data_IF_747311733830
#
_entry.id   IF_747311733830
#
_cell.length_a   1.000
_cell.length_b   1.000
_cell.length_c   1.000
_cell.angle_alpha   90.00
_cell.angle_beta   90.00
_cell.angle_gamma   90.00
#
_symmetry.space_group_name_H-M   'P 1'
#
loop_
_entity.id
_entity.type
_entity.pdbx_description
1 polymer ?
#
# COMPACT_ATOMS: atom_id res chain seq x y z
N UNK A 1 -23.92 15.08 10.87
CA UNK A 1 -22.07 15.76 11.29
C UNK A 1 -21.16 15.41 11.40
N UNK A 2 -19.97 14.59 10.31
CA UNK A 2 -19.17 13.64 10.66
C UNK A 2 -18.99 13.15 9.49
N UNK A 3 -18.08 13.89 8.40
CA UNK A 3 -17.39 13.28 6.97
C UNK A 3 -16.45 14.34 6.90
N UNK A 4 -16.21 15.93 7.76
CA UNK A 4 -15.27 16.69 7.41
C UNK A 4 -13.79 16.27 8.88
N UNK A 5 -13.26 14.73 8.53
CA UNK A 5 -11.99 14.48 9.36
C UNK A 5 -11.05 14.51 8.63
N UNK A 6 -11.23 13.97 7.38
CA UNK A 6 -10.01 13.73 6.47
C UNK A 6 -9.80 14.61 5.38
N UNK A 7 -10.38 15.32 4.93
CA UNK A 7 -10.66 16.63 3.95
C UNK A 7 -9.30 17.61 4.71
N UNK A 8 -9.46 17.62 6.39
CA UNK A 8 -8.83 18.69 6.48
C UNK A 8 -7.39 18.55 6.85
N UNK A 9 -6.61 17.21 7.38
CA UNK A 9 -5.50 16.86 7.56
C UNK A 9 -4.46 17.10 6.95
N UNK A 10 -4.58 17.01 5.39
CA UNK A 10 -3.41 17.61 4.40
C UNK A 10 -3.59 19.01 4.10
N UNK A 11 -4.82 19.46 4.08
CA UNK A 11 -4.81 20.85 4.03
C UNK A 11 -5.14 22.10 4.97
N UNK A 12 -4.92 21.34 6.15
CA UNK A 12 -4.32 22.14 7.17
C UNK A 12 -2.77 22.25 7.25
N UNK A 13 -1.96 21.71 6.76
CA UNK A 13 -0.78 22.06 6.73
C UNK A 13 -1.00 23.53 5.59
N UNK A 14 -0.43 24.21 5.69
CA UNK A 14 0.05 25.40 5.20
C UNK A 14 0.75 25.26 3.26
N UNK A 15 -0.48 25.63 2.44
CA UNK A 15 -0.85 25.74 1.31
C UNK A 15 0.78 26.12 0.69
N UNK A 16 1.03 27.24 1.22
CA UNK A 16 2.13 27.84 1.11
C UNK A 16 4.02 26.77 1.58
N UNK A 17 3.90 25.47 2.03
CA UNK A 17 4.36 24.14 2.67
C UNK A 17 4.45 24.03 1.21
N UNK A 18 2.94 23.21 1.14
CA UNK A 18 2.72 22.31 0.31
C UNK A 18 3.72 22.75 -1.49
N UNK A 19 3.10 23.85 -1.41
CA UNK A 19 3.74 24.52 -2.39
C UNK A 19 5.59 25.05 -2.88
N UNK A 20 5.54 25.31 -2.23
CA UNK A 20 7.32 25.31 -1.91
C UNK A 20 7.94 23.61 -2.09
N UNK A 21 7.93 22.79 -1.61
CA UNK A 21 7.86 21.32 -1.96
C UNK A 21 7.42 21.01 -3.34
N UNK A 22 6.51 21.31 -3.79
CA UNK A 22 5.97 21.41 -5.25
C UNK A 22 6.95 21.91 -6.38
N UNK A 23 7.55 23.43 -5.68
CA UNK A 23 8.57 24.17 -6.56
C UNK A 23 10.13 23.38 -7.01
N UNK A 24 10.38 22.46 -5.93
CA UNK A 24 11.71 22.10 -5.60
C UNK A 24 11.62 20.56 -6.06
N UNK A 25 10.86 20.16 -5.89
CA UNK A 25 10.37 18.60 -6.64
C UNK A 25 11.11 18.89 -8.38
N UNK A 26 8.86 19.88 -8.56
CA UNK A 26 9.55 19.98 -10.48
C UNK A 26 11.00 20.80 -10.85
N UNK A 27 11.37 21.85 -9.91
CA UNK A 27 12.61 22.20 -10.64
C UNK A 27 13.64 21.18 -10.94
N UNK A 28 14.19 20.18 -8.99
CA UNK A 28 15.01 19.05 -9.51
C UNK A 28 14.56 17.74 -10.25
N UNK A 29 13.26 17.66 -11.09
CA UNK A 29 13.07 16.78 -12.17
C UNK A 29 13.21 17.56 -13.06
N UNK A 30 12.85 18.39 -13.80
CA UNK A 30 12.35 19.48 -14.36
C UNK A 30 10.85 19.34 -15.38
N UNK A 31 10.14 19.08 -14.58
CA UNK A 31 8.78 18.99 -14.54
C UNK A 31 8.49 20.54 -14.89
N UNK A 32 7.27 20.69 -15.53
CA UNK A 32 6.65 22.13 -15.37
C UNK A 32 6.19 22.66 -14.13
N UNK A 33 6.65 23.41 -13.99
CA UNK A 33 5.98 24.26 -12.62
C UNK A 33 4.65 24.49 -12.60
N UNK A 34 3.99 24.04 -11.17
CA UNK A 34 2.93 24.15 -11.37
C UNK A 34 1.53 25.01 -11.49
N UNK A 35 0.85 24.82 -12.35
CA UNK A 35 -0.18 26.08 -12.43
C UNK A 35 -0.85 26.60 -10.96
N UNK A 36 -1.53 27.59 -11.06
CA UNK A 36 -2.69 27.66 -9.80
C UNK A 36 -3.50 27.02 -8.92
N UNK A 37 -4.27 26.14 -10.12
CA UNK A 37 -4.93 24.96 -10.16
C UNK A 37 -4.32 24.00 -9.66
N UNK A 38 -3.27 23.58 -9.81
CA UNK A 38 -2.44 22.20 -9.61
C UNK A 38 -1.63 22.40 -7.78
N UNK A 39 -1.76 23.48 -7.24
CA UNK A 39 -1.35 23.71 -5.88
C UNK A 39 -1.97 22.86 -4.89
N UNK A 40 -2.78 22.31 -4.91
CA UNK A 40 -3.63 21.86 -3.88
C UNK A 40 -3.84 19.87 -4.33
N UNK A 41 -3.71 19.66 -3.30
CA UNK A 41 -3.42 18.33 -3.43
C UNK A 41 -4.85 17.84 -3.76
N UNK A 42 -5.07 16.38 -4.26
CA UNK A 42 -5.91 15.53 -5.13
C UNK A 42 -6.55 14.38 -4.43
N UNK A 43 -7.32 13.76 -3.83
CA UNK A 43 -7.81 13.05 -3.60
C UNK A 43 -8.50 12.65 -2.02
N UNK A 44 -9.09 12.04 -1.73
CA UNK A 44 -8.80 12.04 -0.15
C UNK A 44 -8.09 10.87 0.72
N UNK A 45 -7.48 10.66 0.05
CA UNK A 45 -6.10 10.17 0.90
C UNK A 45 -5.19 10.50 1.91
N UNK A 46 -4.58 9.74 3.06
CA UNK A 46 -3.64 10.75 4.12
C UNK A 46 -2.47 10.77 3.59
N UNK A 47 -2.10 10.77 2.66
CA UNK A 47 -0.87 11.17 1.75
C UNK A 47 -1.23 12.50 0.93
N UNK A 48 -0.61 13.59 0.56
CA UNK A 48 -0.86 14.76 -0.32
C UNK A 48 -0.30 14.19 -1.07
N UNK A 49 -1.28 14.59 -2.52
CA UNK A 49 -0.73 13.81 -3.76
C UNK A 49 -1.53 15.03 -5.12
N UNK A 50 -0.43 14.94 -5.58
CA UNK A 50 -0.50 16.58 -6.68
C UNK A 50 -0.83 16.08 -8.02
N UNK A 51 -1.43 16.36 -9.32
CA UNK A 51 -1.37 16.68 -10.32
C UNK A 51 -0.49 17.48 -10.65
N UNK A 52 0.46 17.65 -11.58
CA UNK A 52 1.43 18.69 -11.95
C UNK A 52 1.31 18.40 -13.29
N UNK A 53 0.81 19.24 -14.33
CA UNK A 53 0.39 18.84 -15.91
C UNK A 53 0.18 17.07 -16.05
N UNK A 54 0.88 16.46 -16.69
CA UNK A 54 0.58 14.77 -17.07
C UNK A 54 1.67 14.08 -16.00
N UNK A 55 2.04 14.32 -14.99
CA UNK A 55 2.31 13.48 -13.26
C UNK A 55 1.92 13.58 -12.09
N UNK A 56 1.67 12.76 -11.71
CA UNK A 56 1.54 12.80 -9.93
C UNK A 56 2.58 12.92 -9.35
N UNK A 57 2.49 13.84 -8.30
CA UNK A 57 3.54 14.34 -7.46
C UNK A 57 2.99 13.37 -5.95
N UNK A 58 3.86 12.22 -5.16
CA UNK A 58 2.90 11.77 -3.92
C UNK A 58 4.04 12.28 -2.71
N UNK A 59 3.43 12.82 -1.91
CA UNK A 59 4.35 12.81 -0.57
C UNK A 59 3.88 12.09 0.52
N UNK A 60 5.22 11.68 1.07
CA UNK A 60 4.55 10.17 2.12
C UNK A 60 4.59 11.24 3.84
N UNK A 61 3.71 11.66 4.10
CA UNK A 61 3.61 12.20 5.38
C UNK A 61 2.78 11.52 6.85
N UNK A 62 2.00 10.70 5.84
CA UNK A 62 1.09 9.88 6.59
C UNK A 62 1.91 8.87 7.92
N UNK A 63 1.25 8.57 9.30
CA UNK A 63 2.31 7.79 9.96
C UNK A 63 3.76 8.07 10.48
N UNK A 64 3.81 9.09 9.78
CA UNK A 64 5.39 9.75 10.97
C UNK A 64 6.74 9.14 9.78
N UNK A 65 7.52 9.13 10.24
CA UNK A 65 9.10 9.50 9.44
C UNK A 65 9.14 7.89 9.12
N UNK A 66 8.71 6.74 10.15
CA UNK A 66 9.27 6.12 9.86
C UNK A 66 8.60 5.27 8.74
N UNK A 67 6.71 5.13 9.32
CA UNK A 67 6.00 4.62 8.02
C UNK A 67 6.12 5.00 7.08
N UNK A 68 6.63 6.48 6.52
CA UNK A 68 6.81 7.23 5.09
C UNK A 68 7.70 6.57 4.37
N UNK A 69 8.80 6.22 5.06
CA UNK A 69 10.18 5.79 4.85
C UNK A 69 9.87 4.52 3.89
N UNK A 70 9.45 3.42 4.65
CA UNK A 70 8.71 2.27 4.55
C UNK A 70 8.45 2.01 3.56
N UNK A 71 7.55 2.67 3.73
CA UNK A 71 5.95 3.08 2.17
C UNK A 71 6.80 3.20 0.94
N UNK A 72 7.63 4.40 0.94
CA UNK A 72 8.18 4.70 -0.28
C UNK A 72 9.14 3.46 -0.62
N UNK A 73 10.16 3.10 0.35
CA UNK A 73 10.66 1.91 0.09
C UNK A 73 10.27 0.54 -0.57
N UNK A 74 9.54 0.01 0.16
CA UNK A 74 8.14 -1.25 -0.63
C UNK A 74 7.67 -0.87 -1.38
N UNK A 75 7.12 0.24 -1.89
CA UNK A 75 6.47 0.72 -3.25
C UNK A 75 7.80 0.82 -4.07
N UNK A 76 8.84 1.65 -3.67
CA UNK A 76 10.11 1.13 -4.77
C UNK A 76 10.75 -0.10 -5.13
N UNK A 77 10.80 -1.13 -4.06
CA UNK A 77 10.95 -2.29 -4.47
C UNK A 77 10.25 -3.31 -5.30
N UNK A 78 8.78 -2.65 -4.94
CA UNK A 78 7.75 -3.41 -5.75
C UNK A 78 8.24 -3.10 -7.29
N UNK A 79 8.14 -1.71 -7.67
CA UNK A 79 8.40 -1.12 -8.86
C UNK A 79 9.48 -1.75 -9.23
N UNK A 80 10.72 -1.65 -8.65
CA UNK A 80 11.93 -2.88 -9.57
C UNK A 80 11.73 -4.18 -9.59
N UNK A 81 11.17 -4.90 -8.80
CA UNK A 81 10.69 -6.73 -9.41
C UNK A 81 9.63 -6.11 -10.56
N UNK A 82 8.83 -5.75 -10.66
CA UNK A 82 7.92 -5.23 -11.67
C UNK A 82 8.69 -5.70 -12.90
N UNK A 83 9.67 -4.49 -12.52
CA UNK A 83 10.05 -3.93 -14.22
C UNK A 83 11.45 -5.28 -14.48
N UNK A 84 12.07 -5.55 -13.49
CA UNK A 84 13.17 -7.18 -13.40
C UNK A 84 12.30 -8.12 -14.01
N UNK A 85 11.01 -8.76 -13.97
CA UNK A 85 10.68 -9.58 -14.50
C UNK A 85 10.04 -9.53 -15.77
N UNK A 86 9.72 -8.43 -15.78
CA UNK A 86 9.32 -7.90 -17.15
C UNK A 86 7.26 -8.63 -17.36
N UNK A 87 6.79 -8.02 -15.95
CA UNK A 87 5.61 -8.48 -15.58
C UNK A 87 4.55 -7.88 -16.83
N UNK A 88 3.42 -8.69 -16.96
CA UNK A 88 2.58 -7.60 -17.72
C UNK A 88 2.35 -6.99 -16.76
N UNK A 89 1.95 -6.48 -15.87
CA UNK A 89 1.56 -5.85 -14.64
C UNK A 89 2.02 -4.24 -14.72
N UNK A 90 3.33 -4.08 -15.44
CA UNK A 90 3.90 -2.90 -15.61
C UNK A 90 2.96 -2.07 -16.71
N UNK A 91 1.82 -2.46 -17.25
CA UNK A 91 0.99 -1.94 -18.39
C UNK A 91 -0.30 -1.48 -17.40
N UNK A 92 -0.25 -1.81 -16.08
CA UNK A 92 -1.52 -1.53 -15.20
C UNK A 92 -1.19 -0.79 -13.88
N UNK A 93 -0.22 -0.54 -13.60
CA UNK A 93 0.15 0.23 -12.90
C UNK A 93 1.12 1.71 -13.34
N UNK A 94 1.14 2.52 -12.46
CA UNK A 94 1.87 4.28 -12.65
C UNK A 94 3.32 3.83 -12.99
N UNK A 95 4.05 4.52 -14.02
CA UNK A 95 5.23 4.34 -13.75
C UNK A 95 5.94 5.21 -13.32
N UNK A 96 6.97 4.96 -12.56
CA UNK A 96 7.83 5.89 -11.65
C UNK A 96 9.12 6.72 -12.57
N UNK A 97 8.81 7.55 -12.54
CA UNK A 97 10.16 8.81 -12.94
C UNK A 97 11.15 9.22 -12.17
N UNK A 98 10.54 9.40 -10.96
CA UNK A 98 11.68 9.71 -9.34
C UNK A 98 10.97 9.67 -8.55
N UNK A 99 12.01 9.56 -7.49
CA UNK A 99 11.32 9.61 -5.76
C UNK A 99 12.50 10.16 -5.40
N UNK A 100 12.63 10.28 -4.02
CA UNK A 100 13.55 10.95 -3.35
C UNK A 100 12.75 11.39 -1.77
N UNK A 101 13.87 12.09 -0.90
CA UNK A 101 13.14 13.08 0.16
C UNK A 101 13.49 14.19 -0.12
N UNK A 102 12.58 15.04 0.59
CA UNK A 102 12.28 16.91 0.60
C UNK A 102 12.52 16.96 1.83
N UNK A 103 13.95 17.61 2.24
CA UNK A 103 14.74 17.97 3.45
C UNK A 103 14.82 19.30 3.33
N UNK A 104 13.75 20.05 4.80
CA UNK A 104 14.20 20.93 4.99
C UNK A 104 14.97 21.87 5.96
N UNK A 105 15.99 22.32 5.55
CA UNK A 105 17.35 23.06 5.88
C UNK A 105 17.67 24.52 5.41
N UNK A 106 18.63 24.98 6.59
CA UNK A 106 18.11 26.32 6.13
C UNK A 106 17.20 27.65 5.17
N UNK A 107 15.71 27.31 6.05
CA UNK A 107 14.85 27.74 5.67
C UNK A 107 13.95 27.56 4.18
N UNK A 108 14.74 26.83 3.85
CA UNK A 108 14.05 26.04 2.32
C UNK A 108 13.66 24.27 2.30
N UNK A 109 13.47 24.08 1.55
CA UNK A 109 13.22 22.47 1.30
C UNK A 109 14.13 22.31 0.09
N UNK A 110 14.69 20.91 0.10
CA UNK A 110 16.01 20.71 -0.81
C UNK A 110 15.52 19.18 -1.29
N UNK A 111 15.62 18.81 -2.40
CA UNK A 111 15.52 17.31 -2.85
C UNK A 111 16.60 16.66 -2.37
N UNK A 112 16.35 15.26 -2.27
CA UNK A 112 17.76 14.66 -2.45
C UNK A 112 17.25 13.22 -3.08
N UNK A 113 17.78 13.13 -3.95
CA UNK A 113 16.98 11.58 -5.08
C UNK A 113 17.62 10.30 -4.25
N UNK A 114 16.44 9.07 -4.54
CA UNK A 114 16.80 8.14 -4.03
C UNK A 114 16.05 6.83 -4.82
N UNK A 115 16.65 5.98 -5.35
CA UNK A 115 16.23 4.82 -6.44
C UNK A 115 15.52 3.85 -5.33
N UNK A 116 15.56 3.58 -3.89
CA UNK A 116 14.93 3.01 -2.85
C UNK A 116 16.39 1.81 -1.94
N UNK A 117 17.72 2.10 -2.56
CA UNK A 117 18.98 1.38 -2.84
C UNK A 117 19.32 1.82 -1.80
N UNK A 118 20.03 1.13 -0.89
CA UNK A 118 20.86 1.74 -0.12
C UNK A 118 20.21 2.58 1.17
N UNK A 119 20.71 2.70 2.48
CA UNK A 119 20.52 3.57 3.45
C UNK A 119 20.69 4.78 3.05
N UNK A 120 19.90 6.13 2.41
CA UNK A 120 20.49 7.51 2.21
C UNK A 120 21.08 8.39 3.55
N UNK A 121 22.05 8.57 3.17
CA UNK A 121 22.46 9.76 4.27
C UNK A 121 21.63 10.90 4.97
N UNK A 122 20.66 11.38 4.32
CA UNK A 122 19.48 11.98 5.23
C UNK A 122 18.94 11.28 6.34
N UNK A 123 18.89 9.68 6.09
CA UNK A 123 18.39 9.04 6.95
C UNK A 123 19.51 8.45 8.17
N UNK A 124 20.69 8.52 7.95
CA UNK A 124 21.64 7.78 8.25
C UNK A 124 21.71 8.15 9.91
N UNK A 125 21.38 9.38 10.13
CA UNK A 125 20.79 9.89 11.54
C UNK A 125 20.03 8.98 12.53
N UNK A 126 18.97 8.84 11.66
CA UNK A 126 17.40 8.06 12.24
C UNK A 126 17.18 6.47 12.33
N UNK A 127 18.49 5.74 11.34
CA UNK A 127 18.61 4.26 11.01
C UNK A 127 20.23 4.17 10.89
N UNK A 128 20.37 3.90 12.58
CA UNK A 128 21.86 3.63 13.02
C UNK A 128 22.26 2.61 12.27
N UNK A 129 23.23 1.73 11.80
CA UNK A 129 23.69 1.12 10.61
C UNK A 129 23.53 -0.77 10.95
N UNK A 130 22.33 -0.51 12.30
CA UNK A 130 22.21 -1.65 12.92
C UNK A 130 20.62 -2.48 11.93
N UNK A 131 20.44 -1.54 10.96
CA UNK A 131 19.26 -2.22 10.27
C UNK A 131 19.96 -3.86 9.36
N UNK A 132 18.80 -4.38 10.08
CA UNK A 132 19.19 -5.83 9.99
C UNK A 132 18.87 -5.87 8.47
N UNK A 133 18.65 -5.37 7.83
CA UNK A 133 18.73 -5.29 6.10
C UNK A 133 19.69 -4.80 5.32
N UNK A 134 20.70 -4.27 6.19
CA UNK A 134 21.60 -3.59 5.34
C UNK A 134 22.20 -3.94 3.89
N UNK A 135 22.73 -5.38 3.93
CA UNK A 135 22.49 -5.84 3.25
C UNK A 135 22.07 -6.52 1.92
N UNK A 136 20.75 -5.87 2.02
CA UNK A 136 19.64 -5.77 1.23
C UNK A 136 19.96 -5.03 -0.14
N UNK A 137 19.31 -4.83 -1.16
CA UNK A 137 19.06 -4.12 -2.16
C UNK A 137 18.17 -3.07 -1.76
N UNK A 138 16.90 -3.30 -1.11
CA UNK A 138 15.97 -2.37 -0.79
C UNK A 138 15.66 -2.93 0.93
N UNK A 139 16.93 -2.17 1.84
CA UNK A 139 16.80 -2.11 3.26
C UNK A 139 15.60 -1.61 3.98
N UNK A 140 14.80 -0.62 2.89
CA UNK A 140 13.52 0.26 3.70
C UNK A 140 12.76 -0.78 3.00
N UNK A 141 12.73 -1.52 2.17
CA UNK A 141 11.82 -2.34 2.08
C UNK A 141 10.81 -3.44 2.30
N UNK A 142 10.10 -4.01 1.91
CA UNK A 142 8.87 -5.23 2.56
C UNK A 142 9.07 -5.88 3.31
N UNK A 143 10.17 -6.26 3.96
CA UNK A 143 10.35 -6.89 5.29
C UNK A 143 10.67 -6.09 6.06
N UNK A 144 11.48 -4.93 5.91
CA UNK A 144 11.76 -3.81 6.90
C UNK A 144 10.42 -3.17 7.32
N UNK A 145 9.53 -3.03 6.16
CA UNK A 145 8.69 -2.40 6.72
C UNK A 145 7.47 -3.32 7.65
N UNK A 146 7.11 -4.49 7.12
CA UNK A 146 6.46 -5.49 8.16
C UNK A 146 7.10 -5.25 9.77
N UNK A 147 8.68 -5.52 10.08
CA UNK A 147 9.19 -5.26 11.27
C UNK A 147 9.07 -3.92 11.73
N UNK A 148 8.42 -2.72 11.70
CA UNK A 148 8.59 -1.57 11.82
C UNK A 148 7.23 -1.65 12.52
N UNK A 149 6.39 -2.12 11.44
CA UNK A 149 5.20 -2.56 11.98
C UNK A 149 4.94 -3.16 13.37
N UNK A 150 5.78 -3.93 14.31
CA UNK A 150 6.29 -4.49 15.43
C UNK A 150 6.62 -3.47 16.51
N UNK A 151 7.33 -2.63 15.94
CA UNK A 151 7.95 -1.43 16.96
C UNK A 151 7.10 -0.52 17.03
N UNK A 152 6.90 0.11 18.34
CA UNK A 152 6.65 1.29 19.00
C UNK A 152 7.22 2.27 18.93
N UNK A 153 7.64 2.88 17.92
CA UNK A 153 8.47 3.93 17.65
C UNK A 153 7.65 5.04 17.34
N UNK A 154 8.08 6.11 18.30
CA UNK A 154 7.54 7.40 18.02
C UNK A 154 8.61 8.55 17.54
N UNK A 155 8.45 8.32 16.29
CA UNK A 155 9.94 9.13 16.08
C UNK A 155 9.61 10.50 16.09
N UNK A 156 9.72 11.46 16.72
CA UNK A 156 9.27 12.95 16.39
C UNK A 156 10.65 13.51 15.74
N UNK A 157 10.82 13.24 14.10
CA UNK A 157 11.81 14.34 13.65
C UNK A 157 11.39 15.74 14.84
N UNK A 158 12.86 16.54 14.62
CA UNK A 158 13.23 17.98 14.77
C UNK A 158 12.70 18.57 13.86
N UNK A 159 12.97 17.79 12.72
CA UNK A 159 13.03 18.28 11.03
C UNK A 159 11.61 17.63 10.69
N UNK A 160 11.47 18.32 9.30
CA UNK A 160 10.27 17.64 8.08
C UNK A 160 11.43 16.92 7.57
N UNK A 161 11.36 15.22 7.17
CA UNK A 161 12.12 14.83 6.26
C UNK A 161 10.72 14.21 5.81
N UNK A 162 10.62 14.71 4.02
CA UNK A 162 9.22 13.62 3.47
C UNK A 162 9.62 12.80 2.36
N UNK A 163 9.88 11.69 2.41
CA UNK A 163 10.16 10.90 1.57
C UNK A 163 9.20 11.29 -0.06
N UNK A 164 9.33 11.36 -1.36
CA UNK A 164 8.39 11.69 -2.31
C UNK A 164 8.30 10.52 -3.56
N UNK A 165 7.78 10.60 -4.42
CA UNK A 165 7.40 9.88 -5.44
C UNK A 165 6.78 10.71 -6.56
N UNK A 166 7.23 10.44 -8.01
CA UNK A 166 6.78 11.23 -8.98
C UNK A 166 6.63 10.24 -10.04
N UNK A 167 5.26 10.26 -10.34
CA UNK A 167 5.10 9.08 -11.36
C UNK A 167 4.20 9.52 -12.71
N UNK A 168 4.23 9.26 -13.50
CA UNK A 168 3.39 9.33 -14.73
C UNK A 168 1.83 8.99 -14.10
N UNK A 169 1.07 9.81 -14.68
CA UNK A 169 -0.39 9.75 -14.22
C UNK A 169 -0.83 8.74 -15.07
N UNK A 170 -1.61 7.87 -14.52
CA UNK A 170 -2.58 7.02 -15.40
C UNK A 170 -3.70 7.39 -15.99
N UNK A 171 -3.73 6.68 -17.05
CA UNK A 171 -5.15 7.50 -17.85
C UNK A 171 -6.66 6.58 -17.06
N UNK A 172 -7.51 7.35 -17.53
CA UNK A 172 -8.91 6.46 -17.26
C UNK A 172 -9.51 7.41 -15.92
N UNK A 173 -10.65 7.09 -15.41
CA UNK A 173 -10.99 7.79 -14.43
C UNK A 173 -11.43 7.27 -13.61
N UNK A 174 -11.16 7.53 -11.71
CA UNK A 174 -11.59 7.01 -10.52
C UNK A 174 -12.29 6.19 -10.54
N UNK A 175 -12.57 4.51 -10.29
CA UNK A 175 -13.71 3.78 -10.45
C UNK A 175 -14.53 4.49 -9.28
N UNK A 176 -14.37 5.02 -8.16
CA UNK A 176 -15.39 5.36 -7.72
C UNK A 176 -16.04 6.91 -8.28
N UNK A 177 -16.17 7.78 -9.06
CA UNK A 177 -16.43 8.19 -9.83
C UNK A 177 -17.53 7.79 -10.43
N UNK A 178 -17.37 7.05 -11.54
CA UNK A 178 -17.95 6.39 -12.72
C UNK A 178 -18.63 5.37 -12.63
N UNK A 179 -18.47 4.44 -11.59
CA UNK A 179 -19.62 3.34 -11.13
C UNK A 179 -20.46 3.27 -11.10
N UNK A 180 -21.37 4.56 -10.68
CA UNK A 180 -22.80 4.30 -10.76
C UNK A 180 -22.91 4.38 -11.89
N UNK A 181 -22.59 4.98 -13.65
CA UNK A 181 -22.49 5.48 -14.84
C UNK A 181 -22.38 3.56 -15.43
N UNK A 182 -21.73 2.90 -14.67
CA UNK A 182 -21.24 1.50 -15.50
C UNK A 182 -22.26 0.63 -16.10
N UNK A 183 -22.75 0.12 -16.55
CA UNK A 183 -23.48 -1.16 -17.48
C UNK A 183 -22.99 -2.27 -16.18
N UNK A 184 -24.08 -3.26 -15.63
CA UNK A 184 -23.85 -4.42 -15.62
C UNK A 184 -22.30 -5.55 -16.15
N UNK A 185 -22.69 -4.62 -17.81
CA UNK A 185 -21.78 -5.99 -18.03
C UNK A 185 -19.93 -4.85 -18.14
N UNK A 186 -19.95 -4.09 -18.01
CA UNK A 186 -18.75 -3.00 -18.15
C UNK A 186 -17.93 -3.14 -16.35
N UNK A 187 -19.43 -3.39 -15.47
CA UNK A 187 -18.72 -3.81 -14.17
C UNK A 187 -18.00 -5.36 -14.27
N UNK A 188 -18.80 -6.30 -14.70
CA UNK A 188 -18.16 -7.58 -14.75
C UNK A 188 -16.49 -7.68 -15.32
N UNK A 189 -16.73 -6.70 -16.46
CA UNK A 189 -15.24 -6.68 -17.60
C UNK A 189 -14.61 -5.95 -16.71
N UNK A 190 -14.61 -5.24 -15.58
CA UNK A 190 -13.54 -4.51 -15.11
C UNK A 190 -13.10 -5.06 -13.71
N UNK A 191 -14.27 -6.31 -13.02
CA UNK A 191 -13.87 -7.18 -12.26
C UNK A 191 -13.21 -8.65 -12.55
N UNK A 192 -13.16 -8.82 -13.64
CA UNK A 192 -12.32 -10.05 -14.29
C UNK A 192 -10.98 -9.11 -14.78
N UNK A 193 -11.09 -7.89 -15.34
CA UNK A 193 -9.52 -7.22 -15.73
C UNK A 193 -9.00 -7.33 -14.21
N UNK A 194 -9.51 -6.76 -13.12
CA UNK A 194 -8.75 -6.36 -11.86
C UNK A 194 -8.53 -7.72 -11.59
N UNK A 195 -9.30 -8.82 -11.36
CA UNK A 195 -8.66 -10.21 -10.75
C UNK A 195 -7.37 -10.99 -11.31
N UNK A 196 -7.48 -10.62 -12.86
CA UNK A 196 -6.04 -10.93 -13.76
C UNK A 196 -4.95 -10.05 -13.41
N UNK A 197 -5.20 -8.97 -13.04
CA UNK A 197 -4.13 -8.00 -12.31
C UNK A 197 -3.87 -8.66 -10.74
N UNK A 198 -4.42 -8.75 -9.88
CA UNK A 198 -4.07 -8.92 -8.61
C UNK A 198 -3.73 -10.52 -8.48
N UNK A 199 -3.97 -11.37 -9.61
CA UNK A 199 -3.14 -12.70 -9.94
C UNK A 199 -2.10 -12.12 -10.29
N UNK A 200 -1.84 -11.26 -11.12
CA UNK A 200 -0.30 -10.57 -11.32
C UNK A 200 0.65 -10.37 -9.87
N UNK A 201 0.26 -9.16 -9.55
CA UNK A 201 0.26 -9.41 -7.93
C UNK A 201 1.08 -10.30 -7.16
N UNK A 202 0.15 -11.32 -7.07
CA UNK A 202 0.33 -12.53 -6.07
C UNK A 202 1.23 -13.44 -6.27
N UNK A 203 1.52 -13.40 -7.72
CA UNK A 203 2.40 -14.32 -8.30
C UNK A 203 3.91 -13.64 -8.58
N UNK A 204 4.05 -12.54 -7.95
CA UNK A 204 5.45 -11.94 -7.75
C UNK A 204 6.09 -12.79 -7.05
N UNK A 205 7.44 -12.90 -7.11
CA UNK A 205 8.49 -13.38 -6.11
C UNK A 205 8.23 -12.52 -4.73
N UNK A 206 8.40 -13.18 -3.55
CA UNK A 206 8.94 -11.87 -2.29
C UNK A 206 10.35 -11.76 -2.66
N UNK A 207 10.95 -10.50 -2.24
CA UNK A 207 12.41 -10.49 -1.67
C UNK A 207 13.11 -11.72 -1.09
N UNK A 208 14.32 -12.17 -1.73
CA UNK A 208 14.93 -12.67 -0.53
C UNK A 208 15.35 -12.24 0.34
N UNK A 209 15.38 -12.87 1.70
CA UNK A 209 15.78 -12.68 2.94
C UNK A 209 16.92 -13.76 3.17
N UNK A 210 18.06 -13.65 3.83
CA UNK A 210 18.90 -14.26 4.46
C UNK A 210 18.15 -14.22 6.13
N UNK A 211 17.58 -15.44 6.01
CA UNK A 211 16.25 -15.80 6.93
C UNK A 211 17.15 -15.93 8.23
N UNK A 212 18.23 -16.50 8.42
CA UNK A 212 19.44 -17.04 9.16
C UNK A 212 19.72 -16.01 9.89
N UNK A 213 20.27 -14.81 9.53
CA UNK A 213 20.58 -13.47 10.95
C UNK A 213 19.28 -12.87 11.42
N UNK A 214 18.31 -13.01 10.52
CA UNK A 214 16.85 -12.46 11.07
C UNK A 214 16.10 -13.25 11.99
N UNK A 215 16.69 -14.68 12.37
CA UNK A 215 16.21 -15.96 13.51
C UNK A 215 17.15 -15.19 15.09
N UNK A 216 18.29 -15.40 14.41
CA UNK A 216 19.18 -15.20 16.19
C UNK A 216 18.38 -13.63 16.77
N UNK A 217 18.22 -12.58 15.87
CA UNK A 217 18.03 -11.46 16.55
C UNK A 217 16.16 -11.57 17.31
N UNK A 218 15.79 -12.02 16.19
CA UNK A 218 14.59 -11.99 16.15
C UNK A 218 13.96 -13.09 17.68
N UNK A 219 14.87 -14.30 17.92
CA UNK A 219 14.68 -14.50 19.06
C UNK A 219 15.22 -14.02 20.10
N UNK A 220 15.79 -12.47 20.45
CA UNK A 220 16.49 -11.97 21.08
C UNK A 220 14.83 -10.93 21.53
N UNK A 221 14.46 -10.24 20.71
CA UNK A 221 13.88 -8.91 20.80
C UNK A 221 12.14 -10.01 21.15
N UNK A 222 12.04 -10.79 21.04
CA UNK A 222 10.90 -11.77 21.29
C UNK A 222 10.80 -12.02 22.63
N UNK A 223 12.06 -12.57 23.25
CA UNK A 223 12.41 -13.01 24.62
C UNK A 223 12.22 -11.71 25.44
N UNK A 224 12.51 -10.39 24.92
CA UNK A 224 12.57 -8.93 25.82
C UNK A 224 11.28 -8.36 26.04
N UNK A 225 10.05 -9.17 24.72
CA UNK A 225 8.88 -8.45 25.66
C UNK A 225 7.60 -8.93 25.89
N UNK A 226 7.83 -10.27 25.49
CA UNK A 226 5.80 -11.31 25.89
C UNK A 226 6.46 -12.42 27.17
N UNK A 227 5.93 -12.59 28.34
CA UNK A 227 5.23 -13.94 28.99
C UNK A 227 4.40 -14.29 28.04
N UNK A 228 4.31 -14.31 26.56
CA UNK A 228 3.31 -15.35 26.11
C UNK A 228 3.62 -16.95 25.93
N UNK A 229 2.18 -17.18 25.93
CA UNK A 229 2.12 -18.81 26.29
C UNK A 229 2.00 -19.72 24.90
N UNK A 230 2.63 -18.93 23.70
CA UNK A 230 2.58 -19.34 22.23
C UNK A 230 3.61 -20.21 22.25
N UNK A 231 3.59 -21.10 21.72
CA UNK A 231 4.29 -22.22 20.75
C UNK A 231 4.64 -21.67 19.23
N UNK A 232 5.32 -20.78 19.38
CA UNK A 232 5.87 -20.27 17.86
C UNK A 232 7.05 -21.20 16.95
N UNK A 233 7.75 -21.72 17.88
CA UNK A 233 8.36 -23.58 17.26
C UNK A 233 7.43 -24.19 16.22
N UNK A 234 6.13 -24.12 15.63
CA UNK A 234 5.61 -24.69 15.00
C UNK A 234 4.86 -23.94 13.85
N UNK A 235 5.41 -22.74 13.40
CA UNK A 235 4.95 -21.54 12.55
C UNK A 235 6.16 -21.72 11.74
N UNK A 236 6.59 -21.61 10.14
CA UNK A 236 7.61 -21.55 9.23
C UNK A 236 8.21 -20.31 9.16
N UNK A 237 8.96 -19.90 9.15
CA UNK A 237 9.94 -18.36 9.55
C UNK A 237 9.15 -17.47 8.95
N UNK A 238 8.59 -17.97 7.68
CA UNK A 238 8.17 -16.84 7.01
C UNK A 238 6.66 -16.19 7.41
N UNK A 239 5.90 -17.20 8.22
CA UNK A 239 4.63 -17.06 8.16
C UNK A 239 4.85 -15.98 10.05
N UNK A 240 6.04 -16.27 10.89
CA UNK A 240 6.17 -15.77 12.46
C UNK A 240 5.30 -14.59 12.62
N UNK A 241 6.26 -13.70 11.36
CA UNK A 241 5.83 -12.34 11.31
C UNK A 241 4.07 -11.76 11.34
N UNK A 242 3.51 -12.47 10.51
CA UNK A 242 2.40 -12.05 10.01
C UNK A 242 1.46 -12.61 10.74
N UNK A 243 1.61 -13.48 11.57
CA UNK A 243 1.03 -14.28 13.11
C UNK A 243 1.33 -13.54 13.78
N UNK A 244 2.43 -13.20 14.60
CA UNK A 244 2.71 -12.41 15.43
C UNK A 244 1.86 -11.12 15.22
N UNK A 245 1.90 -10.73 14.08
CA UNK A 245 1.36 -9.21 13.89
C UNK A 245 -0.46 -9.30 13.88
N UNK A 246 -1.00 -10.26 13.90
CA UNK A 246 -2.23 -10.92 13.93
C UNK A 246 -2.87 -10.78 15.17
N UNK A 247 -1.38 -11.43 16.18
CA UNK A 247 -1.70 -11.86 17.51
C UNK A 247 -2.38 -10.77 17.90
N UNK A 248 -1.23 -9.23 18.02
CA UNK A 248 -1.05 -8.50 18.53
C UNK A 248 -2.33 -7.80 18.08
N UNK A 249 -2.77 -7.52 16.72
CA UNK A 249 -3.86 -7.01 16.35
C UNK A 249 -5.62 -7.30 17.47
N UNK A 250 -5.35 -8.63 17.46
CA UNK A 250 -5.97 -9.63 18.02
C UNK A 250 -6.61 -9.19 19.72
N UNK A 251 -5.11 -8.83 20.20
CA UNK A 251 -5.35 -8.32 21.52
C UNK A 251 -5.55 -7.06 21.66
N UNK A 252 -6.02 -5.86 20.62
CA UNK A 252 -6.44 -5.06 20.44
C UNK A 252 -7.42 -4.67 20.33
N UNK A 253 -8.11 -5.55 19.49
CA UNK A 253 -9.52 -6.10 18.68
C UNK A 253 -10.68 -4.88 19.27
N UNK A 254 -10.86 -5.00 20.50
CA UNK A 254 -11.99 -4.05 21.20
C UNK A 254 -11.60 -2.73 21.66
N UNK A 255 -10.57 -2.81 21.83
CA UNK A 255 -10.24 -1.21 21.71
C UNK A 255 -10.33 -0.31 20.69
N UNK A 256 -9.65 -1.05 19.62
CA UNK A 256 -9.79 -0.58 18.12
C UNK A 256 -11.59 -0.17 17.53
N UNK A 257 -12.38 -1.61 18.11
CA UNK A 257 -13.59 -1.60 17.03
C UNK A 257 -14.27 -0.17 18.11
N UNK A 258 -14.30 -0.20 19.08
CA UNK A 258 -14.67 1.33 20.12
C UNK A 258 -14.15 2.34 19.76
N UNK A 259 -13.14 2.70 19.36
CA UNK A 259 -12.70 3.35 18.59
C UNK A 259 -13.26 3.64 17.50
N UNK A 260 -14.09 3.28 16.33
CA UNK A 260 -14.45 3.63 15.26
C UNK A 260 -15.65 4.40 15.63
N UNK A 261 -16.12 4.88 16.88
CA UNK A 261 -17.56 5.55 16.72
C UNK A 261 -18.35 4.87 17.21
N UNK A 262 -19.73 5.50 17.47
CA UNK A 262 -21.27 4.83 17.40
C UNK A 262 -21.89 4.11 16.28
N UNK A 263 -20.70 3.83 15.47
CA UNK A 263 -21.43 2.81 14.20
C UNK A 263 -21.48 1.56 14.65
N UNK A 264 -20.96 0.74 15.66
CA UNK A 264 -21.10 -0.44 16.11
C UNK A 264 -21.64 -0.93 17.36
N UNK A 265 -22.33 -1.58 17.05
CA UNK A 265 -22.97 -2.12 18.35
C UNK A 265 -22.09 -2.50 19.62
N UNK A 266 -22.36 -1.97 20.36
CA UNK A 266 -21.50 -2.89 21.71
C UNK A 266 -21.31 -3.88 21.78
N UNK A 267 -22.81 -4.66 21.65
CA UNK A 267 -22.74 -6.08 21.73
C UNK A 267 -21.45 -7.20 20.67
N UNK A 268 -21.49 -6.44 19.55
CA UNK A 268 -20.51 -7.00 18.63
C UNK A 268 -19.29 -6.63 19.16
N UNK A 269 -18.90 -5.98 19.36
CA UNK A 269 -17.53 -5.09 19.89
C UNK A 269 -17.06 -6.29 21.42
N UNK A 270 -18.32 -6.65 22.25
CA UNK A 270 -17.90 -7.38 23.56
C UNK A 270 -18.12 -8.78 22.98
N UNK A 271 -18.19 -9.34 21.71
CA UNK A 271 -18.37 -10.81 21.05
C UNK A 271 -17.12 -10.47 20.27
N UNK A 272 -16.30 -9.22 19.86
CA UNK A 272 -15.39 -9.21 18.53
C UNK A 272 -14.71 -10.66 18.81
N UNK A 273 -13.91 -10.91 20.39
CA UNK A 273 -12.82 -12.40 19.96
C UNK A 273 -13.58 -13.35 20.23
N UNK A 274 -14.61 -13.41 20.65
CA UNK A 274 -15.26 -15.41 19.87
C UNK A 274 -15.53 -15.27 18.79
N UNK A 275 -15.41 -14.14 17.65
CA UNK A 275 -15.26 -14.57 15.87
C UNK A 275 -14.21 -14.80 15.76
N UNK A 276 -12.78 -14.61 16.32
CA UNK A 276 -11.63 -15.03 15.85
C UNK A 276 -10.96 -16.19 16.67
N UNK A 277 -10.18 -16.80 15.71
CA UNK A 277 -9.54 -18.08 16.32
C UNK A 277 -8.77 -18.32 17.30
N UNK A 278 -8.62 -18.71 17.83
CA UNK A 278 -7.67 -18.82 19.56
C UNK A 278 -6.02 -18.95 19.23
N UNK A 279 -5.57 -19.43 18.01
CA UNK A 279 -4.51 -19.35 17.08
C UNK A 279 -4.66 -18.72 15.56
N UNK A 280 -4.17 -17.67 15.81
CA UNK A 280 -4.13 -16.87 14.67
C UNK A 280 -3.43 -17.26 13.38
N UNK A 281 -2.46 -18.63 13.50
CA UNK A 281 -1.87 -19.31 12.23
C UNK A 281 -2.71 -19.77 11.29
N UNK A 282 -3.97 -20.55 12.05
CA UNK A 282 -5.09 -20.81 11.16
C UNK A 282 -5.60 -20.38 10.30
N UNK A 283 -5.17 -18.97 10.32
CA UNK A 283 -5.71 -17.90 8.97
C UNK A 283 -4.91 -17.85 8.18
N UNK A 284 -3.70 -18.95 8.02
CA UNK A 284 -2.91 -18.82 6.64
C UNK A 284 -2.49 -20.50 6.61
N UNK A 285 -3.15 -21.46 7.43
CA UNK A 285 -3.57 -22.70 6.86
C UNK A 285 -4.99 -22.30 6.27
N UNK A 286 -5.02 -22.41 4.92
CA UNK A 286 -5.93 -22.71 4.09
C UNK A 286 -6.24 -23.71 3.05
N UNK A 287 -4.93 -24.29 2.75
CA UNK A 287 -4.74 -24.99 1.69
C UNK A 287 -4.72 -26.83 2.57
N UNK A 288 -5.34 -27.57 1.95
CA UNK A 288 -5.20 -28.91 2.13
C UNK A 288 -4.32 -29.74 1.32
N UNK A 289 -3.13 -30.12 1.82
CA UNK A 289 -2.72 -31.01 0.79
C UNK A 289 -3.39 -32.60 0.34
N UNK A 290 -3.07 -33.63 -0.37
CA UNK A 290 -3.67 -34.27 -0.86
C UNK A 290 -4.27 -35.37 -0.02
N UNK A 291 -3.58 -35.50 1.89
CA UNK A 291 -3.77 -36.07 2.64
C UNK A 291 -4.76 -35.63 3.27
N UNK A 292 -5.39 -34.38 2.68
CA UNK A 292 -6.35 -33.23 4.01
C UNK A 292 -5.50 -32.83 4.94
N UNK A 293 -4.58 -32.77 5.39
CA UNK A 293 -4.02 -31.82 6.14
C UNK A 293 -3.70 -30.36 5.80
N UNK A 294 -4.16 -29.32 6.89
CA UNK A 294 -4.07 -28.11 6.66
C UNK A 294 -2.47 -27.26 6.57
N UNK A 295 -2.30 -26.85 5.21
CA UNK A 295 -0.91 -26.65 4.58
C UNK A 295 -0.78 -25.13 4.99
N UNK A 296 0.24 -24.25 5.00
CA UNK A 296 0.65 -23.05 5.41
C UNK A 296 0.43 -22.72 3.63
N UNK A 297 -0.06 -21.36 3.54
CA UNK A 297 0.05 -20.84 2.23
C UNK A 297 1.37 -20.47 1.59
N UNK A 298 1.66 -20.49 0.10
CA UNK A 298 2.59 -19.56 0.09
C UNK A 298 2.30 -18.34 0.19
N UNK A 299 3.73 -17.32 1.33
CA UNK A 299 3.26 -15.68 1.26
C UNK A 299 3.02 -15.41 -0.13
N UNK A 300 2.76 -14.11 -0.06
CA UNK A 300 2.81 -13.47 -1.44
C UNK A 300 2.61 -11.57 -1.09
N UNK A 301 2.67 -11.28 -2.18
CA UNK A 301 2.52 -9.60 -2.21
C UNK A 301 1.12 -9.39 -1.53
N UNK A 302 0.58 -8.60 -1.07
CA UNK A 302 -0.86 -8.34 -0.84
C UNK A 302 -0.92 -6.64 -0.61
N UNK A 303 -1.75 -6.19 -1.63
CA UNK A 303 -2.29 -4.96 -1.95
C UNK A 303 -3.40 -4.91 -0.79
N UNK A 304 -2.95 -4.31 0.90
CA UNK A 304 -4.24 -3.96 1.53
C UNK A 304 -5.43 -3.10 0.85
N UNK A 305 -5.25 -2.08 -0.06
CA UNK A 305 -5.69 -0.67 -0.15
C UNK A 305 -6.46 -0.86 -1.49
N UNK A 306 -6.75 -2.11 -2.29
CA UNK A 306 -7.73 -2.08 -3.47
C UNK A 306 -8.91 -1.54 -2.58
N UNK A 307 -9.24 -0.14 -3.25
CA UNK A 307 -10.17 0.64 -2.91
C UNK A 307 -11.25 0.99 -3.83
N UNK A 308 -12.67 1.46 -4.61
CA UNK A 308 -12.93 2.03 -5.65
C UNK A 308 -11.78 3.38 -6.29
N UNK A 309 -11.57 4.05 -5.23
CA UNK A 309 -10.77 5.34 -5.35
C UNK A 309 -9.32 5.09 -5.90
N UNK A 310 -9.15 3.80 -5.41
CA UNK A 310 -7.22 3.15 -6.22
C UNK A 310 -7.51 2.48 -7.67
N UNK A 311 -8.51 2.86 -8.15
CA UNK A 311 -8.57 1.94 -9.47
C UNK A 311 -9.04 3.25 -10.68
N UNK A 312 -8.71 2.85 -11.79
CA UNK A 312 -8.38 4.06 -12.40
C UNK A 312 -8.88 2.94 -13.83
N UNK A 313 -10.09 3.48 -14.33
CA UNK A 313 -10.67 2.79 -15.97
C UNK A 313 -10.92 3.61 -16.58
N UNK A 314 -10.66 3.19 -18.15
CA UNK A 314 -10.30 4.22 -19.28
C UNK A 314 -11.97 3.28 -19.91
N UNK A 315 -12.39 4.24 -19.67
CA UNK A 315 -13.94 4.43 -20.42
C UNK A 315 -14.07 4.56 -21.81
N UNK A 316 -14.86 3.54 -22.26
CA UNK A 316 -14.71 3.45 -23.62
C UNK A 316 -15.44 4.73 -24.58
N UNK A 317 -14.57 6.13 -24.53
CA UNK A 317 -15.19 7.07 -25.07
C UNK A 317 -15.31 7.59 -26.72
N UNK A 318 -16.03 6.21 -26.89
CA UNK A 318 -16.89 6.88 -28.06
C UNK A 318 -18.20 6.47 -27.86
N UNK A 319 -19.14 7.39 -28.43
CA UNK A 319 -20.74 7.14 -28.19
C UNK A 319 -20.96 5.54 -29.64
N UNK A 320 -20.97 4.61 -28.86
CA UNK A 320 -21.38 3.71 -29.95
C UNK A 320 -22.75 3.99 -30.62
N UNK A 321 -22.20 4.08 -31.84
CA UNK A 321 -23.21 4.16 -33.14
C UNK A 321 -23.54 2.95 -33.18
N UNK A 322 -25.06 2.51 -32.67
CA UNK A 322 -25.36 1.14 -33.15
C UNK A 322 -25.27 0.27 -34.47
N UNK A 323 -24.67 0.01 -34.53
CA UNK A 323 -24.05 -0.71 -35.58
C UNK A 323 -23.49 -2.36 -35.61
N UNK A 324 -23.36 -3.41 -35.46
CA UNK A 324 -22.99 -4.24 -35.51
C UNK A 324 -21.63 -4.85 -35.36
N UNK A 325 -21.91 -6.22 -34.68
CA UNK A 325 -20.55 -6.85 -34.29
C UNK A 325 -19.29 -6.16 -33.59
N UNK A 326 -19.29 -6.47 -32.16
CA UNK A 326 -18.47 -6.15 -31.38
C UNK A 326 -17.19 -7.59 -32.28
N UNK A 327 -15.86 -6.71 -32.32
CA UNK A 327 -14.81 -7.17 -32.90
C UNK A 327 -13.77 -7.50 -31.91
N UNK A 328 -12.88 -8.30 -32.46
CA UNK A 328 -11.67 -8.80 -30.92
C UNK A 328 -11.06 -7.47 -30.45
N UNK A 329 -11.21 -6.33 -31.33
CA UNK A 329 -10.35 -4.61 -31.07
C UNK A 329 -11.16 -3.96 -30.07
N UNK A 330 -12.60 -4.70 -29.91
CA UNK A 330 -13.41 -3.84 -28.56
C UNK A 330 -13.47 -4.74 -27.57
N UNK A 331 -12.73 -6.16 -27.42
CA UNK A 331 -12.35 -6.69 -26.03
C UNK A 331 -10.95 -6.29 -26.15
N UNK A 332 -9.92 -5.62 -26.65
CA UNK A 332 -8.92 -5.04 -26.37
C UNK A 332 -9.06 -4.36 -26.00
N UNK A 333 -9.86 -2.94 -26.02
CA UNK A 333 -10.19 -1.81 -25.46
C UNK A 333 -10.33 -1.36 -23.79
N UNK A 334 -11.14 -2.79 -23.22
CA UNK A 334 -11.37 -2.72 -22.51
C UNK A 334 -10.09 -3.62 -21.09
N UNK A 335 -9.04 -3.62 -21.78
CA UNK A 335 -7.84 -4.01 -20.97
C UNK A 335 -6.97 -2.90 -19.65
N UNK A 336 -7.73 -1.84 -19.95
CA UNK A 336 -6.91 -0.51 -19.56
C UNK A 336 -7.26 0.01 -17.72
N UNK A 337 -7.28 -0.66 -17.52
CA UNK A 337 -7.44 -0.66 -15.79
C UNK A 337 -5.98 -0.42 -15.17
N UNK A 338 -6.06 0.33 -14.25
CA UNK A 338 -5.10 0.74 -13.82
C UNK A 338 -5.00 0.70 -12.11
N UNK A 339 -4.34 0.19 -11.50
CA UNK A 339 -4.63 0.34 -9.99
C UNK A 339 -3.08 0.90 -9.29
N UNK A 340 -3.46 2.09 -8.79
CA UNK A 340 -2.03 2.88 -8.15
C UNK A 340 -2.98 2.71 -6.57
N UNK A 341 -1.75 3.48 -6.05
CA UNK A 341 -1.25 3.86 -4.71
C UNK A 341 -0.89 2.36 -4.10
N UNK A 342 0.60 1.68 -3.75
CA UNK A 342 1.40 0.67 -3.38
C UNK A 342 1.56 0.50 -2.29
N UNK A 343 1.71 1.64 -1.74
CA UNK A 343 2.15 2.26 -0.41
C UNK A 343 2.10 1.90 1.08
N UNK A 344 0.71 0.86 0.57
CA UNK A 344 0.06 -0.73 1.70
C UNK A 344 0.47 -2.23 1.43
N UNK A 345 1.68 -1.84 0.35
CA UNK A 345 1.76 -3.24 0.35
C UNK A 345 2.70 -4.23 1.45
N UNK A 346 1.82 -5.61 1.37
CA UNK A 346 2.61 -6.18 2.42
C UNK A 346 2.54 -7.98 2.44
N UNK A 347 3.03 -8.72 3.38
CA UNK A 347 2.99 -10.12 3.03
C UNK A 347 2.15 -10.72 3.65
N UNK A 348 1.23 -11.32 2.90
CA UNK A 348 0.05 -12.35 3.71
C UNK A 348 -0.59 -13.61 2.56
N UNK A 349 -1.36 -13.84 3.10
CA UNK A 349 -1.67 -15.19 2.75
C UNK A 349 -2.99 -14.29 1.51
N UNK A 350 -3.17 -14.87 0.21
CA UNK A 350 -4.04 -14.79 -1.00
C UNK A 350 -5.33 -15.08 -0.71
N UNK A 351 -5.57 -16.37 0.02
CA UNK A 351 -6.91 -16.92 -0.23
C UNK A 351 -7.65 -15.88 1.32
N UNK A 352 -6.92 -15.02 2.24
CA UNK A 352 -7.26 -14.56 3.46
C UNK A 352 -7.70 -13.08 2.54
N UNK A 353 -7.02 -12.19 1.90
CA UNK A 353 -7.36 -11.33 0.95
C UNK A 353 -7.95 -11.72 0.05
N UNK A 354 -8.48 -12.59 -0.76
CA UNK A 354 -9.47 -12.78 -2.19
C UNK A 354 -10.76 -12.84 -1.25
N UNK A 355 -10.91 -13.19 -0.14
CA UNK A 355 -12.30 -13.23 0.76
C UNK A 355 -12.62 -11.84 0.89
N UNK A 356 -12.04 -10.58 1.91
CA UNK A 356 -11.97 -9.47 2.32
C UNK A 356 -12.26 -8.65 0.91
N UNK A 357 -11.13 -8.65 0.02
CA UNK A 357 -11.57 -7.92 -1.15
C UNK A 357 -12.88 -7.56 -2.14
N UNK A 358 -13.61 -9.65 -2.42
CA UNK A 358 -14.16 -9.83 -3.00
C UNK A 358 -15.61 -9.33 -2.31
N UNK A 359 -15.51 -9.42 -0.85
CA UNK A 359 -16.44 -9.15 -0.03
C UNK A 359 -16.48 -7.16 -0.05
N UNK A 360 -15.69 -6.45 -0.31
CA UNK A 360 -15.78 -4.96 -0.34
C UNK A 360 -15.99 -4.81 -1.81
N UNK A 361 -15.87 -5.55 -2.85
CA UNK A 361 -15.73 -5.07 -4.13
C UNK A 361 -17.47 -5.46 -4.36
N UNK A 362 -18.21 -6.50 -4.13
CA UNK A 362 -19.59 -7.25 -3.84
C UNK A 362 -20.45 -6.16 -2.97
N UNK A 363 -20.17 -5.24 -1.88
CA UNK A 363 -20.74 -4.45 -1.11
C UNK A 363 -20.59 -2.93 -1.80
N UNK A 364 -19.41 -2.61 -2.78
CA UNK A 364 -19.55 -1.21 -3.29
C UNK A 364 -20.25 -1.88 -4.41
N UNK A 365 -20.34 -2.83 -4.81
CA UNK A 365 -21.85 -3.34 -6.37
C UNK A 365 -22.96 -3.63 -5.71
N UNK A 366 -23.21 -4.03 -4.76
CA UNK A 366 -24.73 -4.18 -4.33
C UNK A 366 -25.31 -3.00 -3.63
N UNK A 367 -25.10 -1.87 -3.65
CA UNK A 367 -25.81 -0.39 -3.22
C UNK A 367 -26.89 -0.04 -4.27
N UNK A 368 -27.83 -1.19 -5.24
CA UNK A 368 -28.35 -0.97 -5.97
C UNK A 368 -30.13 -0.84 -5.27
#
# INVERSE_FOLDING_TARGET
MNACRQQGACLAINVDKWYACLEEISECHSLPPPSEDEKLPVGTGSNPVFIVSDNVIKIYAEGGLGYSVHGLGTELEFYDLVQKLGSPLINHIPEIIASGFLVYQDGVYRTVPWDGKGIPDVLAKYYPLEVFYADSCFPLGLWSKQLLGMTSSTDVSDKPIWPYMVARKCKGDIFARIRDTLSMTEILNLASSLGVQMRNIHRLPLPHVELEHVSESWNANIKAKESSTFNVAHVPPEWKQVVSTLDRRKKNIKKHLSNWGGSIPQVLIDKAEEYLPDDMSFLIKFVKDDDGDSVYAVPSWIHSDIMDDNILSEGTTEPRTSTGCTTDEDLNKMDAIHIIDFSDLSIGATAYFTRTTSWELYLACGRS
#
